data_IF_179532289863
#
_entry.id   IF_179532289863
#
_cell.length_a   1.000
_cell.length_b   1.000
_cell.length_c   1.000
_cell.angle_alpha   90.00
_cell.angle_beta   90.00
_cell.angle_gamma   90.00
#
_symmetry.space_group_name_H-M   'P 1'
#
loop_
_entity.id
_entity.type
_entity.pdbx_description
1 polymer ?
#
# COMPACT_ATOMS: atom_id res chain seq x y z
N UNK A 1 7.28 -16.03 3.37
CA UNK A 1 7.17 -16.92 2.11
C UNK A 1 8.12 -16.71 1.59
N UNK A 2 8.28 -18.12 0.72
CA UNK A 2 9.06 -17.82 -0.85
C UNK A 2 8.26 -17.87 -1.83
N UNK A 3 8.67 -17.11 -2.88
CA UNK A 3 8.46 -17.45 -4.08
C UNK A 3 7.72 -18.81 -5.01
N UNK A 4 8.44 -20.26 -4.63
CA UNK A 4 8.33 -21.20 -4.60
C UNK A 4 7.24 -21.80 -3.96
N UNK A 5 6.32 -21.03 -3.01
CA UNK A 5 5.19 -21.30 -2.48
C UNK A 5 4.25 -21.19 -3.00
N UNK A 6 3.74 -20.32 -4.12
CA UNK A 6 2.81 -20.20 -4.92
C UNK A 6 2.70 -20.88 -6.25
N UNK A 7 1.37 -21.69 -6.85
CA UNK A 7 1.38 -22.24 -7.51
C UNK A 7 0.14 -22.05 -8.45
N UNK A 8 -0.42 -20.88 -8.44
CA UNK A 8 -1.18 -20.23 -9.06
C UNK A 8 -0.34 -19.28 -9.91
N UNK A 9 0.18 -19.10 -11.11
CA UNK A 9 1.10 -17.88 -12.23
C UNK A 9 0.54 -16.67 -11.85
N UNK A 10 -0.80 -16.62 -11.48
CA UNK A 10 -1.74 -15.06 -12.02
C UNK A 10 -0.97 -14.64 -10.47
N UNK A 11 -1.65 -15.33 -9.19
CA UNK A 11 -0.98 -14.98 -8.03
C UNK A 11 0.53 -14.54 -7.76
N UNK A 12 0.88 -15.67 -8.11
CA UNK A 12 2.97 -15.17 -8.04
C UNK A 12 3.21 -14.02 -8.94
N UNK A 13 2.71 -13.94 -9.82
CA UNK A 13 3.22 -13.01 -10.68
C UNK A 13 2.75 -11.25 -10.35
N UNK A 14 1.33 -11.55 -9.45
CA UNK A 14 1.40 -10.24 -8.31
C UNK A 14 2.29 -10.23 -6.93
N UNK A 15 2.32 -11.33 -6.55
CA UNK A 15 3.35 -11.79 -5.28
C UNK A 15 4.77 -10.64 -5.49
N UNK A 16 5.13 -11.33 -6.78
CA UNK A 16 6.51 -10.61 -7.39
C UNK A 16 6.43 -9.35 -7.36
N UNK A 17 5.47 -8.62 -8.08
CA UNK A 17 4.98 -7.76 -8.47
C UNK A 17 5.35 -6.36 -7.05
N UNK A 18 4.39 -7.03 -6.19
CA UNK A 18 3.85 -6.21 -4.79
C UNK A 18 5.66 -6.46 -3.96
N UNK A 19 6.12 -7.61 -4.18
CA UNK A 19 7.17 -7.38 -3.74
C UNK A 19 8.81 -6.69 -4.31
N UNK A 20 8.68 -6.40 -5.60
CA UNK A 20 10.14 -6.03 -6.27
C UNK A 20 9.55 -4.47 -6.12
N UNK A 21 8.36 -4.00 -6.47
CA UNK A 21 8.04 -2.88 -6.99
C UNK A 21 7.94 -2.05 -5.58
N UNK A 22 6.65 -2.48 -4.74
CA UNK A 22 6.58 -1.51 -3.64
C UNK A 22 7.36 -1.72 -2.23
N UNK A 23 7.61 -3.22 -2.14
CA UNK A 23 8.42 -3.58 -0.78
C UNK A 23 9.74 -3.26 -0.88
N UNK A 24 10.40 -4.26 -1.74
CA UNK A 24 11.80 -3.83 -2.16
C UNK A 24 12.39 -2.23 -2.82
N UNK A 25 11.73 -1.69 -3.20
CA UNK A 25 11.96 -0.58 -3.66
C UNK A 25 11.46 0.52 -3.14
N UNK A 26 9.66 0.91 -3.02
CA UNK A 26 9.23 1.84 -2.57
C UNK A 26 9.80 2.17 -0.74
N UNK A 27 9.51 1.29 0.08
CA UNK A 27 9.34 0.58 1.02
C UNK A 27 11.10 0.48 1.20
N UNK A 28 12.07 0.08 1.12
CA UNK A 28 13.22 0.56 1.56
C UNK A 28 13.73 1.79 0.79
N UNK A 29 13.50 2.46 0.32
CA UNK A 29 13.89 4.04 0.65
C UNK A 29 12.96 4.81 1.23
N UNK A 30 11.59 4.32 1.64
CA UNK A 30 11.56 4.59 2.63
C UNK A 30 11.87 4.82 4.11
N UNK A 31 12.92 3.29 4.28
CA UNK A 31 13.46 3.24 5.64
C UNK A 31 15.07 3.36 5.76
N UNK A 32 15.65 3.49 4.34
CA UNK A 32 16.52 4.46 4.24
C UNK A 32 16.94 5.68 4.02
N UNK A 33 15.96 6.59 3.55
CA UNK A 33 15.88 7.71 3.60
C UNK A 33 16.27 8.82 5.04
N UNK A 34 15.80 8.59 5.74
CA UNK A 34 16.02 9.37 7.39
C UNK A 34 18.01 8.99 7.14
N UNK A 35 17.93 7.84 7.46
CA UNK A 35 19.60 7.63 7.49
C UNK A 35 20.56 8.39 6.48
N UNK A 36 20.28 7.96 5.20
CA UNK A 36 20.67 8.65 3.87
C UNK A 36 20.50 10.30 3.92
N UNK A 37 19.91 11.09 4.68
CA UNK A 37 19.40 12.05 5.30
C UNK A 37 20.83 12.84 5.95
N UNK A 38 20.98 11.75 7.31
CA UNK A 38 21.58 12.20 8.44
C UNK A 38 23.18 12.47 7.89
N UNK A 39 23.46 11.81 6.70
CA UNK A 39 24.50 11.21 6.20
C UNK A 39 25.49 12.30 5.18
N UNK A 40 24.06 13.21 4.97
CA UNK A 40 24.03 14.44 4.00
C UNK A 40 24.26 16.01 4.26
N UNK A 41 25.47 16.26 5.05
CA UNK A 41 25.85 17.50 5.45
C UNK A 41 25.47 18.88 4.52
N UNK A 42 25.06 19.56 5.30
CA UNK A 42 24.38 21.19 5.01
C UNK A 42 26.04 22.30 4.86
N UNK A 43 26.60 22.66 4.40
CA UNK A 43 27.52 23.60 4.39
C UNK A 43 27.42 24.97 5.41
N UNK A 44 27.94 24.83 5.87
CA UNK A 44 27.88 26.67 6.79
C UNK A 44 27.26 27.69 6.04
N UNK A 45 28.14 28.21 4.80
CA UNK A 45 27.50 28.92 4.22
C UNK A 45 26.65 29.06 3.09
N UNK A 46 25.69 27.89 3.08
CA UNK A 46 24.21 27.55 2.70
C UNK A 46 23.42 27.56 3.56
N UNK A 47 23.80 26.98 4.78
CA UNK A 47 22.76 27.08 5.93
C UNK A 47 22.46 28.74 6.11
N UNK A 48 23.96 29.78 6.36
CA UNK A 48 23.80 30.92 6.82
C UNK A 48 22.98 31.74 5.68
N UNK A 49 23.49 31.53 4.33
CA UNK A 49 22.65 32.15 3.23
C UNK A 49 21.13 31.67 3.14
N UNK A 50 20.48 30.51 3.72
CA UNK A 50 19.37 29.80 3.68
C UNK A 50 18.72 30.64 5.27
N UNK A 51 18.85 31.44 5.81
CA UNK A 51 18.75 31.86 7.18
C UNK A 51 18.38 30.51 8.12
N UNK A 52 19.10 29.30 8.30
CA UNK A 52 18.59 28.34 8.91
C UNK A 52 19.49 28.18 10.10
N UNK A 53 18.94 27.90 11.15
CA UNK A 53 18.91 28.18 12.42
C UNK A 53 20.30 27.11 12.61
N UNK A 54 21.36 27.40 13.79
CA UNK A 54 22.08 26.59 13.63
C UNK A 54 22.39 25.22 14.08
N UNK A 55 21.29 24.33 14.57
CA UNK A 55 21.19 23.11 14.89
C UNK A 55 20.95 22.56 13.11
N UNK A 56 20.85 22.78 12.34
CA UNK A 56 20.63 22.37 10.96
C UNK A 56 21.72 22.56 10.10
N UNK A 57 22.51 20.99 10.40
CA UNK A 57 23.65 20.37 10.29
C UNK A 57 23.38 19.37 9.06
N UNK A 58 22.51 18.39 8.59
CA UNK A 58 21.78 17.57 7.71
C UNK A 58 20.58 17.89 6.76
N UNK A 59 20.63 17.41 6.08
CA UNK A 59 19.50 17.02 4.91
C UNK A 59 18.49 17.02 5.73
N UNK A 60 18.48 15.69 6.72
CA UNK A 60 17.73 15.52 7.83
C UNK A 60 17.45 16.62 8.68
N UNK A 61 18.53 17.13 9.43
CA UNK A 61 17.89 18.49 10.39
C UNK A 61 17.10 19.38 9.79
N UNK A 62 17.17 19.20 8.68
CA UNK A 62 16.47 20.41 7.56
C UNK A 62 14.79 19.99 7.66
N UNK A 63 15.01 18.96 7.43
CA UNK A 63 13.25 18.04 6.92
C UNK A 63 12.91 17.62 8.23
N UNK A 64 13.53 17.47 9.17
CA UNK A 64 12.53 17.25 10.33
C UNK A 64 11.84 18.49 11.27
N UNK A 65 12.53 19.89 10.91
CA UNK A 65 11.84 20.83 10.82
C UNK A 65 10.38 20.90 10.76
N UNK A 66 9.81 19.91 9.62
CA UNK A 66 8.80 19.63 9.27
C UNK A 66 7.92 18.27 9.67
N UNK A 67 6.75 18.21 10.30
CA UNK A 67 6.22 17.35 11.18
C UNK A 67 5.79 16.24 10.20
N UNK A 68 6.43 14.95 10.24
CA UNK A 68 5.21 14.04 8.89
C UNK A 68 6.27 13.72 8.02
N UNK A 69 7.45 14.53 7.80
CA UNK A 69 7.98 14.73 6.33
C UNK A 69 8.48 12.72 6.05
N UNK A 70 8.76 11.90 6.81
CA UNK A 70 9.05 10.69 6.41
C UNK A 70 7.84 9.36 7.08
N UNK A 71 6.87 9.93 7.29
CA UNK A 71 5.76 9.30 7.67
C UNK A 71 4.83 9.47 6.36
N UNK A 72 5.23 10.57 6.28
CA UNK A 72 5.12 10.49 4.46
C UNK A 72 4.95 10.02 3.20
N UNK A 73 6.69 9.54 3.52
CA UNK A 73 7.06 8.45 2.38
C UNK A 73 6.42 6.86 2.58
N UNK A 74 6.05 6.76 3.78
CA UNK A 74 5.39 5.31 3.91
C UNK A 74 3.71 5.38 3.87
N UNK A 75 3.19 6.75 3.44
CA UNK A 75 1.84 7.24 3.07
C UNK A 75 2.10 6.78 0.88
N UNK A 76 3.05 7.18 0.59
CA UNK A 76 3.56 6.66 -1.01
C UNK A 76 3.79 5.40 -0.79
N UNK A 77 4.35 4.41 0.02
CA UNK A 77 4.36 2.88 0.13
C UNK A 77 2.85 2.61 0.06
N UNK A 78 2.43 3.14 0.82
CA UNK A 78 0.75 2.62 1.08
C UNK A 78 -0.52 2.85 -0.30
N UNK A 79 0.50 4.12 -0.71
CA UNK A 79 -0.86 4.73 -2.24
C UNK A 79 -0.05 3.08 -3.18
N UNK A 80 1.31 2.98 -3.20
CA UNK A 80 1.61 2.02 -4.04
C UNK A 80 0.97 0.18 -3.75
N UNK A 81 0.86 0.48 -2.62
CA UNK A 81 0.28 -1.17 -2.54
C UNK A 81 -0.63 -1.52 -2.77
N UNK A 82 -1.92 -0.39 -2.76
CA UNK A 82 -3.23 -0.06 -3.11
C UNK A 82 -3.56 0.05 -4.50
N UNK A 83 -2.47 0.46 -4.74
CA UNK A 83 -2.38 0.42 -6.84
C UNK A 83 -2.00 -0.99 -7.30
N UNK A 84 -0.87 -2.08 -6.80
CA UNK A 84 -0.75 -3.24 -7.05
C UNK A 84 -2.28 -4.09 -6.66
N UNK A 85 -2.56 -4.01 -5.85
CA UNK A 85 -3.97 -4.23 -5.10
C UNK A 85 -5.12 -4.38 -6.35
N UNK A 86 -5.02 -3.40 -6.63
CA UNK A 86 -6.31 -2.85 -7.86
C UNK A 86 -5.80 -3.80 -9.15
N UNK A 87 -4.59 -3.54 -9.37
CA UNK A 87 -4.42 -4.34 -10.71
C UNK A 87 -4.64 -6.09 -10.56
N UNK A 88 -3.68 -6.62 -9.23
CA UNK A 88 -4.09 -7.84 -8.80
C UNK A 88 -6.00 -8.23 -9.51
N UNK A 89 -6.81 -7.54 -8.48
CA UNK A 89 -7.88 -7.97 -8.90
C UNK A 89 -8.79 -7.79 -10.32
N UNK A 90 -8.23 -6.16 -11.02
CA UNK A 90 -8.53 -6.02 -12.50
C UNK A 90 -8.45 -7.56 -13.13
N UNK A 91 -6.69 -7.54 -13.50
CA UNK A 91 -6.68 -8.91 -13.92
C UNK A 91 -7.25 -10.70 -13.54
N UNK A 92 -7.70 -10.70 -11.88
CA UNK A 92 -8.22 -11.92 -11.22
C UNK A 92 -9.70 -11.52 -12.12
N UNK A 93 -10.62 -10.85 -11.91
CA UNK A 93 -11.55 -11.13 -12.67
C UNK A 93 -12.02 -10.57 -14.10
N UNK A 94 -11.12 -10.42 -14.82
CA UNK A 94 -10.41 -10.37 -16.17
C UNK A 94 -10.41 -12.09 -16.67
N UNK A 95 -9.20 -12.75 -15.91
CA UNK A 95 -8.62 -14.13 -16.42
C UNK A 95 -9.79 -14.87 -15.91
N UNK A 96 -10.53 -14.90 -14.49
CA UNK A 96 -11.37 -15.73 -14.38
C UNK A 96 -13.06 -15.57 -14.74
N UNK A 97 -12.99 -14.37 -16.03
CA UNK A 97 -14.67 -14.34 -15.78
C UNK A 97 -15.38 -13.85 -15.47
N UNK A 98 -15.00 -13.23 -14.16
CA UNK A 98 -16.19 -13.10 -12.82
C UNK A 98 -16.83 -11.82 -13.56
N UNK A 99 -18.14 -11.97 -13.27
CA UNK A 99 -19.21 -11.32 -14.29
C UNK A 99 -19.78 -9.63 -13.00
N UNK A 100 -19.54 -10.23 -11.91
CA UNK A 100 -20.33 -9.40 -10.59
C UNK A 100 -19.36 -8.22 -10.89
N UNK A 101 -18.41 -7.99 -11.42
CA UNK A 101 -17.77 -6.38 -11.53
C UNK A 101 -19.23 -5.02 -11.46
N UNK A 102 -19.48 -4.30 -10.72
CA UNK A 102 -20.09 -3.69 -10.41
C UNK A 102 -20.10 -2.31 -11.77
N UNK A 103 -21.11 -2.10 -12.44
CA UNK A 103 -20.79 -1.06 -13.08
C UNK A 103 -20.15 -0.03 -12.94
N UNK A 104 -19.76 0.22 -11.85
CA UNK A 104 -19.49 1.78 -11.33
C UNK A 104 -18.36 1.75 -12.04
N UNK A 105 -17.80 3.40 -11.90
CA UNK A 105 -16.37 3.90 -11.94
C UNK A 105 -15.55 3.61 -10.71
N UNK A 106 -14.60 3.29 -10.65
CA UNK A 106 -13.45 3.12 -9.50
C UNK A 106 -13.78 2.07 -8.75
N UNK A 107 -14.47 0.78 -9.40
CA UNK A 107 -15.03 -0.70 -8.31
C UNK A 107 -13.74 -0.90 -7.60
N UNK A 108 -12.75 -1.06 -8.55
CA UNK A 108 -11.46 -1.68 -7.73
C UNK A 108 -10.65 -0.85 -6.59
N UNK A 109 -10.95 0.71 -6.78
CA UNK A 109 -10.98 1.15 -6.01
C UNK A 109 -11.44 1.16 -4.44
N UNK A 110 -12.54 0.18 -4.40
CA UNK A 110 -13.50 0.16 -3.19
C UNK A 110 -13.29 -1.05 -3.13
N UNK A 111 -12.33 -1.67 -2.65
CA UNK A 111 -11.86 -3.10 -2.29
C UNK A 111 -12.62 -3.89 -1.18
N UNK A 112 -13.93 -2.86 -0.52
CA UNK A 112 -15.10 -3.70 -0.52
C UNK A 112 -16.05 -4.16 -1.52
N UNK A 113 -16.20 -3.79 -1.84
CA UNK A 113 -17.31 -4.21 -3.77
C UNK A 113 -16.50 -5.31 -4.37
N UNK A 114 -15.51 -5.02 -4.18
CA UNK A 114 -14.24 -6.44 -5.26
C UNK A 114 -14.61 -7.73 -3.92
N UNK A 115 -14.63 -7.54 -2.58
CA UNK A 115 -14.56 -8.64 -1.54
C UNK A 115 -15.98 -8.94 -1.89
N UNK A 116 -16.83 -8.33 -1.94
CA UNK A 116 -18.36 -8.83 -2.22
C UNK A 116 -18.61 -9.72 -3.10
N UNK A 117 -17.92 -8.85 -4.33
CA UNK A 117 -18.34 -9.67 -5.44
C UNK A 117 -17.21 -11.02 -5.63
N UNK A 118 -16.03 -11.12 -4.99
CA UNK A 118 -15.48 -12.36 -4.70
C UNK A 118 -16.84 -13.45 -4.27
N UNK A 119 -16.94 -13.14 -3.06
CA UNK A 119 -17.89 -13.98 -2.41
C UNK A 119 -19.34 -14.27 -2.45
N UNK A 120 -19.75 -13.16 -4.09
CA UNK A 120 -21.09 -13.80 -4.86
C UNK A 120 -20.86 -14.83 -5.63
N UNK A 121 -19.08 -15.05 -6.06
CA UNK A 121 -18.63 -15.76 -7.05
C UNK A 121 -18.01 -16.85 -6.32
N UNK A 122 -18.48 -17.28 -5.46
CA UNK A 122 -18.32 -18.77 -3.89
C UNK A 122 -17.09 -18.57 -3.66
N UNK A 123 -16.26 -17.33 -3.37
CA UNK A 123 -14.61 -17.86 -2.66
C UNK A 123 -14.84 -17.45 -1.21
N UNK A 124 -14.66 -18.25 -0.56
CA UNK A 124 -14.77 -18.39 0.97
C UNK A 124 -13.91 -17.30 1.75
N UNK A 125 -13.98 -15.86 2.39
CA UNK A 125 -13.71 -15.16 2.69
C UNK A 125 -13.16 -15.32 3.66
N UNK A 126 -13.84 -16.44 5.09
CA UNK A 126 -13.89 -16.12 6.58
C UNK A 126 -12.33 -16.49 7.10
N UNK A 127 -11.59 -17.39 6.38
CA UNK A 127 -10.35 -17.45 6.59
C UNK A 127 -9.27 -16.52 6.80
N UNK A 128 -9.36 -15.16 5.79
CA UNK A 128 -8.51 -13.84 5.64
C UNK A 128 -9.41 -12.48 6.22
N UNK A 129 -10.47 -12.75 6.72
CA UNK A 129 -11.37 -11.73 7.13
C UNK A 129 -10.30 -10.27 8.12
N UNK A 130 -9.61 -10.66 8.52
CA UNK A 130 -8.56 -9.73 9.23
C UNK A 130 -7.70 -9.42 8.69
N UNK A 131 -7.10 -10.12 7.22
CA UNK A 131 -6.43 -9.57 6.43
C UNK A 131 -7.04 -8.54 5.45
N UNK A 132 -8.38 -8.75 5.29
CA UNK A 132 -9.32 -8.12 4.22
C UNK A 132 -9.64 -6.63 5.23
N UNK A 133 -9.88 -6.47 6.46
CA UNK A 133 -9.97 -5.67 7.32
C UNK A 133 -8.73 -4.47 7.39
N UNK A 134 -7.62 -5.00 7.41
CA UNK A 134 -6.19 -4.09 7.14
C UNK A 134 -6.23 -3.70 5.95
N UNK A 135 -6.25 -4.39 4.94
CA UNK A 135 -6.13 -3.74 3.89
C UNK A 135 -7.37 -2.70 3.31
N UNK A 136 -8.35 -3.08 3.77
CA UNK A 136 -9.99 -1.72 3.71
C UNK A 136 -9.56 -0.43 4.36
N UNK A 137 -8.39 -0.35 5.60
CA UNK A 137 -7.89 0.41 5.98
C UNK A 137 -6.81 1.23 5.19
N UNK A 138 -6.00 0.14 4.76
CA UNK A 138 -4.73 0.88 3.57
C UNK A 138 -5.46 1.65 2.64
N UNK A 139 -7.33 1.17 1.86
CA UNK A 139 -7.57 1.81 0.85
C UNK A 139 -8.15 3.36 1.29
N UNK A 140 -8.34 2.91 3.13
CA UNK A 140 -8.82 4.81 3.80
C UNK A 140 -7.35 5.72 3.87
N UNK A 141 -6.63 5.09 3.97
CA UNK A 141 -5.28 5.54 4.38
C UNK A 141 -5.51 6.27 3.12
N UNK A 142 -4.88 5.74 1.68
CA UNK A 142 -5.03 5.94 0.39
C UNK A 142 -6.07 7.18 -0.10
N UNK A 143 -6.80 6.77 0.23
CA UNK A 143 -7.93 7.72 0.19
C UNK A 143 -7.65 9.34 0.65
N UNK A 144 -7.34 9.34 2.15
CA UNK A 144 -7.02 10.63 2.69
C UNK A 144 -5.38 11.28 1.66
N UNK A 145 -4.73 10.00 1.82
CA UNK A 145 -3.81 10.68 1.68
C UNK A 145 -3.68 11.30 -0.24
N UNK A 146 -4.58 10.94 -1.08
CA UNK A 146 -4.24 11.19 -2.17
C UNK A 146 -5.16 12.71 -2.17
N UNK A 147 -6.82 12.38 -1.57
CA UNK A 147 -7.65 13.49 -1.58
C UNK A 147 -7.27 14.90 -0.39
N UNK A 148 -6.93 14.30 1.10
CA UNK A 148 -6.46 15.02 1.92
C UNK A 148 -4.95 15.49 2.23
N UNK A 149 -4.25 15.19 1.76
CA UNK A 149 -2.91 15.01 1.89
C UNK A 149 -2.49 14.38 2.91
N UNK A 150 -3.22 13.44 3.35
CA UNK A 150 -3.14 12.29 4.87
C UNK A 150 -3.86 12.97 5.94
N UNK A 151 -4.98 13.91 5.78
CA UNK A 151 -5.99 14.53 6.61
C UNK A 151 -6.85 13.72 7.11
N UNK A 152 -6.92 13.51 8.51
CA UNK A 152 -8.20 12.69 8.75
C UNK A 152 -9.73 13.25 8.49
N UNK A 153 -10.60 12.94 7.88
CA UNK A 153 -11.83 13.38 7.56
C UNK A 153 -12.72 12.38 8.48
N UNK A 154 -13.77 13.77 8.52
CA UNK A 154 -15.19 12.62 8.89
C UNK A 154 -15.58 11.06 8.25
N UNK A 155 -15.21 11.01 7.05
CA UNK A 155 -15.63 9.75 6.58
C UNK A 155 -14.47 8.73 6.93
N UNK A 156 -13.26 8.81 6.70
CA UNK A 156 -11.95 8.29 7.36
C UNK A 156 -12.76 7.61 9.27
N UNK A 157 -12.71 8.75 9.31
CA UNK A 157 -13.11 8.23 11.03
C UNK A 157 -14.05 7.56 11.53
N UNK A 158 -15.07 8.00 10.51
CA UNK A 158 -16.23 6.98 10.71
C UNK A 158 -16.44 5.57 10.22
N UNK A 159 -15.51 5.57 9.19
CA UNK A 159 -15.01 3.82 8.55
C UNK A 159 -13.99 2.99 9.39
N UNK A 160 -12.93 4.16 9.91
CA UNK A 160 -12.03 3.09 10.45
C UNK A 160 -11.81 3.15 12.04
N UNK A 161 -12.70 4.01 12.79
CA UNK A 161 -12.20 4.27 14.03
C UNK A 161 -11.26 4.92 14.83
N UNK A 162 -10.01 4.83 13.35
CA UNK A 162 -8.88 5.86 13.92
C UNK A 162 -8.33 7.41 13.48
N UNK A 163 -7.16 7.60 14.01
CA UNK A 163 -6.99 8.97 14.05
C UNK A 163 -8.37 10.09 14.54
N UNK A 164 -8.07 11.21 14.35
CA UNK A 164 -8.65 12.40 15.02
C UNK A 164 -9.17 13.58 13.87
N UNK A 165 -10.28 13.80 13.53
CA UNK A 165 -10.96 14.31 12.16
C UNK A 165 -9.74 15.85 12.58
N UNK A 166 -9.65 16.44 11.62
CA UNK A 166 -8.30 17.23 11.47
C UNK A 166 -7.11 17.60 11.41
N UNK A 167 -6.69 16.29 12.19
CA UNK A 167 -4.90 16.09 12.53
C UNK A 167 -4.49 15.16 11.46
N UNK A 168 -3.16 14.88 10.75
CA UNK A 168 -2.94 14.14 10.28
C UNK A 168 -2.86 12.48 10.94
N UNK A 169 -2.87 11.46 9.75
CA UNK A 169 -2.80 10.35 10.23
C UNK A 169 -1.66 9.78 9.54
N UNK A 170 -0.65 9.67 10.38
CA UNK A 170 0.86 9.42 10.06
C UNK A 170 0.70 8.27 10.44
N UNK A 171 1.86 7.57 9.17
CA UNK A 171 1.78 5.95 8.86
C UNK A 171 3.48 5.50 9.17
N UNK A 172 3.56 5.07 10.04
CA UNK A 172 4.91 4.54 10.41
C UNK A 172 5.61 3.21 9.64
N UNK A 173 6.69 2.91 9.54
CA UNK A 173 6.93 1.53 9.37
C UNK A 173 5.78 0.29 9.68
N UNK A 174 5.84 0.59 10.71
CA UNK A 174 4.91 -0.95 11.54
C UNK A 174 3.60 -0.93 11.13
N UNK A 175 3.08 0.03 10.94
CA UNK A 175 1.70 0.28 10.22
C UNK A 175 1.44 -0.28 8.76
N UNK A 176 2.58 0.36 7.75
CA UNK A 176 2.64 -0.22 6.70
C UNK A 176 2.83 -1.45 6.25
N UNK A 177 3.84 -2.12 7.51
CA UNK A 177 4.33 -3.76 6.95
C UNK A 177 3.28 -4.70 6.98
N UNK A 178 2.05 -4.08 8.11
CA UNK A 178 1.10 -5.12 8.75
C UNK A 178 0.05 -4.61 7.57
N UNK A 179 0.05 -3.93 6.83
CA UNK A 179 -0.68 -3.41 5.42
C UNK A 179 -0.45 -4.66 4.52
N UNK A 180 0.93 -4.61 4.16
CA UNK A 180 1.77 -5.63 3.12
C UNK A 180 1.73 -6.53 3.71
N UNK A 181 1.72 -7.32 4.72
CA UNK A 181 1.60 -8.51 5.39
C UNK A 181 0.34 -9.39 5.13
N UNK A 182 -1.03 -8.50 5.56
CA UNK A 182 -1.93 -8.78 5.26
C UNK A 182 -2.66 -8.90 3.96
N UNK A 183 -1.56 -7.95 2.74
CA UNK A 183 -2.26 -8.20 1.31
C UNK A 183 -1.57 -9.68 0.96
N UNK A 184 -0.30 -9.92 1.32
CA UNK A 184 0.53 -11.36 1.18
C UNK A 184 -0.60 -12.39 1.54
N UNK A 185 -0.76 -12.24 2.95
CA UNK A 185 -1.77 -13.66 3.41
C UNK A 185 -2.87 -13.92 2.33
N UNK A 186 -3.90 -12.61 1.81
CA UNK A 186 -4.63 -12.80 1.15
C UNK A 186 -4.28 -13.36 -0.35
N UNK A 187 -2.80 -12.65 -0.95
CA UNK A 187 -2.50 -13.62 -2.47
C UNK A 187 -2.15 -15.00 -1.70
N UNK A 188 -1.38 -15.51 -0.67
CA UNK A 188 -1.44 -16.81 -0.12
C UNK A 188 -2.84 -17.68 0.08
N UNK A 189 -3.48 -17.42 0.50
CA UNK A 189 -5.04 -17.83 0.54
C UNK A 189 -5.71 -17.59 -0.82
N UNK A 190 -5.70 -16.79 -1.74
CA UNK A 190 -6.71 -16.95 -3.13
C UNK A 190 -5.41 -17.96 -4.02
N UNK A 191 -4.44 -17.93 -3.60
CA UNK A 191 -3.52 -19.12 -4.57
C UNK A 191 -4.02 -20.10 -4.66
N UNK A 192 -4.22 -20.93 -3.03
CA UNK A 192 -4.73 -22.25 -2.43
C UNK A 192 -6.52 -22.63 -2.86
N UNK A 193 -7.04 -21.16 -3.35
CA UNK A 193 -8.36 -21.45 -3.54
C UNK A 193 -8.91 -21.36 -4.82
N UNK A 194 -8.09 -20.48 -5.72
CA UNK A 194 -8.39 -20.17 -7.27
C UNK A 194 -8.49 -20.91 -7.90
N UNK A 195 -9.10 -21.43 -9.45
CA UNK A 195 -8.39 -22.58 -9.81
C UNK A 195 -7.15 -22.42 -10.56
N UNK A 196 -6.27 -23.49 -10.71
CA UNK A 196 -5.30 -23.08 -11.61
C UNK A 196 -4.77 -22.80 -12.26
N UNK A 197 -4.47 -21.55 -12.77
CA UNK A 197 -4.08 -20.51 -13.92
C UNK A 197 -3.14 -21.16 -14.43
N UNK A 198 -3.01 -21.97 -15.91
CA UNK A 198 -1.55 -21.77 -17.00
C UNK A 198 -1.87 -20.88 -18.06
N UNK A 199 -0.78 -19.84 -17.94
CA UNK A 199 -1.26 -18.64 -19.15
C UNK A 199 -0.80 -19.78 -20.32
N UNK A 200 -1.90 -19.71 -21.04
CA UNK A 200 -1.30 -20.61 -22.80
C UNK A 200 -0.24 -19.71 -23.00
N UNK A 201 0.61 -20.67 -23.59
CA UNK A 201 1.66 -20.20 -24.05
C UNK A 201 1.44 -19.42 -25.44
N UNK A 202 1.65 -17.61 -24.90
CA UNK A 202 1.38 -17.29 -25.86
C UNK A 202 3.13 -17.30 -26.60
N UNK A 203 2.66 -18.05 -28.05
CA UNK A 203 4.01 -17.82 -28.98
C UNK A 203 4.21 -16.59 -29.09
N UNK A 204 5.63 -16.43 -29.08
CA UNK A 204 6.78 -15.57 -28.93
C UNK A 204 6.18 -14.73 -29.71
#
# INVERSE_FOLDING_TARGET
MQRNEFTNNLVLRHFDRAREITNNTMFMFAIDAPDNDKDRSIPDSLRQAMHWPEHVKSVYDYKTMFPGVYERLFQFCVISLCSDIEIFFKELFDVYGYSHQGRSFGFFQRVEDVFSALKAEGVELAPVASSIQTVQLAFQVRHIGVHNMGMVDESFHRKTGQGKVGNPFYIDQTIYRSMFDAYVAILEYLDGVLPIYVPDQISR
#
